data_IF_825025432999
#
_entry.id   IF_825025432999
#
_cell.length_a   1.000
_cell.length_b   1.000
_cell.length_c   1.000
_cell.angle_alpha   90.00
_cell.angle_beta   90.00
_cell.angle_gamma   90.00
#
_symmetry.space_group_name_H-M   'P 1'
#
loop_
_entity.id
_entity.type
_entity.pdbx_description
1 polymer ?
#
# COMPACT_ATOMS: atom_id res chain seq x y z
N UNK A 1 -36.57 47.04 4.71
CA UNK A 1 -35.60 46.34 3.85
C UNK A 1 -34.57 45.71 4.60
N UNK A 2 -34.12 44.09 4.70
CA UNK A 2 -33.22 44.00 5.88
C UNK A 2 -31.79 43.69 4.68
N UNK A 3 -30.40 43.84 5.44
CA UNK A 3 -29.61 43.50 5.11
C UNK A 3 -29.25 42.44 4.56
N UNK A 4 -29.35 41.43 4.93
CA UNK A 4 -29.56 40.11 4.43
C UNK A 4 -30.47 39.61 3.16
N UNK A 5 -31.46 40.76 2.85
CA UNK A 5 -32.20 40.23 1.40
C UNK A 5 -31.69 40.89 0.49
N UNK A 6 -30.42 42.07 0.68
CA UNK A 6 -29.74 42.26 -0.16
C UNK A 6 -28.15 41.66 -0.87
N UNK A 7 -27.97 40.80 0.37
CA UNK A 7 -26.54 40.03 0.20
C UNK A 7 -27.23 38.67 -0.40
N UNK A 8 -28.21 38.33 -0.36
CA UNK A 8 -28.99 37.56 -1.09
C UNK A 8 -29.04 37.29 -2.13
N UNK A 9 -29.55 38.43 -3.08
CA UNK A 9 -29.68 38.79 -3.88
C UNK A 9 -28.64 39.39 -4.94
N UNK A 10 -27.54 39.66 -4.06
CA UNK A 10 -26.50 40.01 -5.24
C UNK A 10 -25.46 38.72 -4.95
N UNK A 11 -25.61 38.06 -3.95
CA UNK A 11 -24.77 36.58 -4.88
C UNK A 11 -25.69 35.99 -5.66
N UNK A 12 -26.69 35.83 -6.03
CA UNK A 12 -27.63 35.45 -6.96
C UNK A 12 -27.07 36.18 -8.23
N UNK A 13 -27.05 37.39 -8.39
CA UNK A 13 -26.69 38.21 -9.37
C UNK A 13 -25.79 37.68 -10.00
N UNK A 14 -24.25 37.64 -9.03
CA UNK A 14 -23.22 37.28 -9.31
C UNK A 14 -22.72 35.62 -9.95
N UNK A 15 -23.67 34.57 -9.29
CA UNK A 15 -24.42 33.48 -9.42
C UNK A 15 -24.32 33.17 -11.30
N UNK A 16 -25.36 34.48 -11.44
CA UNK A 16 -26.06 34.09 -13.01
C UNK A 16 -25.35 35.33 -14.05
N UNK A 17 -24.15 36.05 -13.60
CA UNK A 17 -23.06 36.01 -14.61
C UNK A 17 -21.90 36.01 -14.26
N UNK A 18 -21.59 34.51 -14.24
CA UNK A 18 -20.54 33.66 -14.17
C UNK A 18 -21.22 32.52 -15.79
N UNK A 19 -20.19 33.08 -16.51
CA UNK A 19 -20.06 32.30 -17.70
C UNK A 19 -20.13 30.98 -17.49
N UNK A 20 -20.97 29.72 -17.68
CA UNK A 20 -21.03 28.46 -17.53
C UNK A 20 -20.31 27.38 -18.83
N UNK A 21 -18.87 27.77 -19.36
CA UNK A 21 -18.18 27.32 -20.61
C UNK A 21 -18.89 26.11 -20.36
N UNK A 22 -19.05 25.41 -21.66
CA UNK A 22 -19.13 24.13 -22.08
C UNK A 22 -18.18 23.34 -21.89
N UNK A 23 -18.89 22.33 -20.71
CA UNK A 23 -17.87 21.60 -20.24
C UNK A 23 -16.88 20.38 -21.08
N UNK A 24 -15.90 20.29 -21.40
CA UNK A 24 -14.55 19.30 -21.99
C UNK A 24 -14.99 18.13 -22.39
N UNK A 25 -16.35 17.56 -22.40
CA UNK A 25 -16.29 16.27 -22.75
C UNK A 25 -16.08 15.52 -23.73
N UNK A 26 -15.99 16.22 -25.57
CA UNK A 26 -15.55 15.88 -26.43
C UNK A 26 -14.29 15.41 -26.33
N UNK A 27 -13.50 16.32 -25.64
CA UNK A 27 -11.84 16.31 -24.89
C UNK A 27 -11.43 15.30 -23.88
N UNK A 28 -12.22 14.89 -23.19
CA UNK A 28 -11.95 13.54 -22.53
C UNK A 28 -12.68 12.15 -23.38
N UNK A 29 -13.76 12.51 -24.15
CA UNK A 29 -13.95 11.10 -24.78
C UNK A 29 -13.27 10.87 -26.11
N UNK A 30 -12.65 11.99 -26.56
CA UNK A 30 -11.75 11.52 -27.49
C UNK A 30 -10.27 10.65 -27.31
N UNK A 31 -10.03 11.32 -26.26
CA UNK A 31 -8.28 10.87 -25.12
C UNK A 31 -9.17 9.12 -24.69
N UNK A 32 -10.41 9.15 -24.37
CA UNK A 32 -10.99 7.56 -24.32
C UNK A 32 -10.95 6.43 -25.07
N UNK A 33 -11.38 7.36 -26.57
CA UNK A 33 -11.30 6.36 -27.52
C UNK A 33 -10.11 5.76 -28.05
N UNK A 34 -8.60 6.71 -28.15
CA UNK A 34 -7.56 6.32 -29.11
C UNK A 34 -6.68 6.10 -27.78
N UNK A 35 -6.94 5.24 -26.35
CA UNK A 35 -6.55 4.37 -25.25
C UNK A 35 -7.08 3.03 -25.84
N UNK A 36 -8.29 3.04 -26.24
CA UNK A 36 -9.18 1.78 -26.31
C UNK A 36 -8.56 0.99 -27.62
N UNK A 37 -8.51 1.75 -28.36
CA UNK A 37 -7.22 1.54 -29.75
C UNK A 37 -6.35 0.76 -29.63
N UNK A 38 -5.39 0.86 -28.55
CA UNK A 38 -4.07 0.46 -28.54
C UNK A 38 -3.74 -0.69 -27.98
N UNK A 39 -5.07 -1.09 -26.90
CA UNK A 39 -5.33 -2.78 -26.33
C UNK A 39 -5.55 -3.69 -27.23
N UNK A 40 -5.81 -3.23 -28.59
CA UNK A 40 -6.15 -4.55 -29.25
C UNK A 40 -4.86 -5.11 -30.31
N UNK A 41 -4.14 -4.39 -30.08
CA UNK A 41 -3.01 -5.11 -31.40
C UNK A 41 -1.96 -5.68 -30.41
N UNK A 42 -1.86 -6.05 -29.51
CA UNK A 42 -0.76 -6.69 -28.49
C UNK A 42 -1.22 -8.40 -28.13
N UNK A 43 -2.69 -9.16 -29.01
CA UNK A 43 -2.71 -10.09 -28.28
C UNK A 43 -2.07 -11.06 -29.20
N UNK A 44 -1.34 -11.35 -29.77
CA UNK A 44 -1.19 -12.33 -31.09
C UNK A 44 0.46 -12.71 -31.55
N UNK A 45 1.25 -12.74 -29.89
CA UNK A 45 2.40 -13.23 -29.90
C UNK A 45 2.64 -14.46 -28.83
N UNK A 46 2.93 -15.40 -28.30
CA UNK A 46 3.08 -16.85 -29.35
C UNK A 46 3.18 -17.92 -28.28
N UNK A 47 2.69 -19.51 -28.75
CA UNK A 47 2.70 -20.65 -27.56
C UNK A 47 3.92 -21.15 -27.99
N UNK A 48 4.04 -22.12 -27.51
CA UNK A 48 5.04 -23.71 -27.64
C UNK A 48 6.15 -23.20 -26.98
N UNK A 49 6.72 -24.31 -26.28
CA UNK A 49 6.66 -25.57 -25.57
C UNK A 49 8.12 -26.08 -24.64
N UNK A 50 8.31 -27.13 -23.91
CA UNK A 50 8.54 -28.39 -24.00
C UNK A 50 9.00 -29.28 -22.84
N UNK A 51 8.68 -30.53 -23.45
CA UNK A 51 9.45 -31.44 -21.67
C UNK A 51 10.03 -31.66 -20.30
N UNK A 52 9.37 -32.28 -19.46
CA UNK A 52 10.07 -33.00 -18.04
C UNK A 52 10.74 -34.10 -18.57
N UNK A 53 11.79 -33.91 -18.08
CA UNK A 53 12.08 -35.82 -17.61
C UNK A 53 12.61 -35.59 -16.04
N UNK A 54 12.41 -37.38 -15.94
CA UNK A 54 13.05 -37.92 -14.50
C UNK A 54 13.96 -37.84 -13.54
N UNK A 55 14.28 -38.62 -12.44
CA UNK A 55 15.14 -39.45 -12.16
C UNK A 55 16.76 -39.07 -11.47
N UNK A 56 17.06 -39.78 -10.57
CA UNK A 56 18.37 -40.04 -9.93
C UNK A 56 18.86 -39.01 -8.42
N UNK A 57 19.14 -39.83 -7.43
CA UNK A 57 19.74 -41.29 -7.74
C UNK A 57 20.00 -41.82 -5.73
N UNK A 58 19.94 -42.81 -5.45
CA UNK A 58 20.23 -43.11 -3.59
C UNK A 58 21.49 -42.83 -3.53
N UNK A 59 21.77 -42.77 -1.88
CA UNK A 59 22.74 -42.33 -1.28
C UNK A 59 22.61 -43.01 -0.01
N UNK A 60 22.63 -44.54 0.33
CA UNK A 60 22.58 -45.04 1.84
C UNK A 60 24.19 -45.09 2.28
N UNK A 61 23.84 -44.49 3.49
CA UNK A 61 25.32 -45.38 4.40
C UNK A 61 24.88 -45.10 5.81
N UNK A 62 25.28 -46.42 6.43
CA UNK A 62 24.50 -46.36 7.67
C UNK A 62 25.94 -46.38 8.83
N UNK A 63 25.37 -45.89 10.23
CA UNK A 63 25.74 -46.48 11.40
C UNK A 63 27.31 -45.89 11.66
N UNK A 64 27.96 -46.14 13.03
CA UNK A 64 27.15 -46.52 14.05
C UNK A 64 26.69 -45.70 15.13
N UNK A 65 26.41 -46.28 16.81
CA UNK A 65 26.21 -45.63 17.73
C UNK A 65 27.31 -45.80 18.58
N UNK A 66 27.71 -44.98 19.60
CA UNK A 66 28.58 -44.66 20.70
C UNK A 66 27.97 -43.78 22.02
N UNK A 67 27.17 -44.94 22.78
CA UNK A 67 27.23 -44.38 23.97
C UNK A 67 28.36 -43.40 24.71
N UNK A 68 27.98 -42.20 25.42
CA UNK A 68 28.50 -41.85 26.53
C UNK A 68 28.34 -41.18 27.60
N UNK A 69 27.93 -41.30 28.58
CA UNK A 69 27.09 -40.85 29.58
C UNK A 69 27.97 -39.89 30.34
N UNK A 70 28.40 -38.29 30.04
CA UNK A 70 28.80 -37.14 30.54
C UNK A 70 27.88 -36.15 31.60
N UNK A 71 27.82 -36.59 32.33
CA UNK A 71 28.03 -35.52 33.81
C UNK A 71 27.66 -33.88 33.52
N UNK A 72 26.69 -33.05 33.68
CA UNK A 72 25.87 -32.04 33.74
C UNK A 72 26.97 -31.31 34.64
N UNK A 73 26.83 -29.69 33.54
CA UNK A 73 27.48 -28.57 34.26
C UNK A 73 26.67 -27.13 33.46
N UNK A 74 26.06 -26.71 34.58
CA UNK A 74 25.54 -25.56 34.14
C UNK A 74 25.79 -24.38 33.64
N UNK A 75 25.70 -24.35 32.28
CA UNK A 75 25.99 -23.28 31.36
C UNK A 75 25.36 -22.09 31.71
N UNK A 76 25.99 -20.63 32.48
CA UNK A 76 25.28 -19.45 33.11
C UNK A 76 24.71 -18.93 31.57
N UNK A 77 23.33 -18.88 31.68
CA UNK A 77 22.61 -18.25 30.52
C UNK A 77 22.88 -17.14 29.79
N UNK A 78 23.84 -16.80 29.07
CA UNK A 78 23.87 -15.24 28.62
C UNK A 78 23.21 -14.61 28.18
N UNK A 79 22.51 -13.53 28.04
CA UNK A 79 21.94 -12.57 27.75
C UNK A 79 21.24 -12.55 27.08
N UNK A 80 19.92 -13.37 26.63
CA UNK A 80 19.65 -13.23 25.15
C UNK A 80 19.79 -11.92 24.44
N UNK A 81 20.72 -11.79 23.15
CA UNK A 81 20.66 -10.75 22.67
C UNK A 81 19.30 -10.59 21.60
N UNK A 82 19.34 -9.17 21.47
CA UNK A 82 17.72 -9.01 20.78
C UNK A 82 17.95 -9.66 19.71
N UNK A 83 16.77 -10.47 19.28
CA UNK A 83 16.47 -11.51 17.94
C UNK A 83 16.79 -10.19 16.58
N UNK A 84 17.80 -10.36 16.04
CA UNK A 84 17.60 -9.26 14.94
C UNK A 84 16.68 -9.47 13.97
N UNK A 85 15.71 -8.47 13.88
CA UNK A 85 14.55 -8.43 13.02
C UNK A 85 14.66 -8.53 11.43
N UNK A 86 14.14 -9.86 11.18
CA UNK A 86 14.47 -9.80 9.53
C UNK A 86 14.18 -8.75 8.84
N UNK A 87 15.20 -8.62 7.78
CA UNK A 87 14.90 -7.51 6.84
C UNK A 87 13.38 -7.49 5.86
N UNK A 88 12.61 -6.14 6.36
CA UNK A 88 11.58 -6.02 5.77
C UNK A 88 11.33 -6.34 4.40
N UNK A 89 10.35 -5.37 3.65
CA UNK A 89 10.17 -5.31 2.34
C UNK A 89 10.35 -4.13 2.29
N UNK A 90 11.66 -3.96 1.37
CA UNK A 90 12.26 -2.70 0.89
C UNK A 90 11.17 -1.26 0.70
N UNK A 91 11.55 -0.41 1.22
CA UNK A 91 11.09 1.16 0.81
C UNK A 91 11.55 1.67 -0.34
N UNK A 92 10.19 1.49 -1.53
CA UNK A 92 9.95 1.50 -2.81
C UNK A 92 10.13 3.09 -3.03
N UNK A 93 10.95 4.25 -3.96
CA UNK A 93 10.97 5.15 -4.22
C UNK A 93 10.13 5.22 -5.38
N UNK A 94 9.54 6.12 -6.21
CA UNK A 94 8.69 6.39 -7.03
C UNK A 94 9.25 7.57 -7.57
N UNK A 95 8.75 8.50 -8.79
CA UNK A 95 8.87 9.89 -9.62
C UNK A 95 6.66 10.24 -9.34
N UNK A 96 6.68 11.09 -9.15
CA UNK A 96 5.01 11.37 -9.44
C UNK A 96 5.15 10.98 -10.91
N UNK A 97 3.36 10.42 -10.78
CA UNK A 97 2.73 10.29 -11.60
C UNK A 97 3.44 8.13 -11.84
N UNK A 98 4.13 8.27 -11.45
CA UNK A 98 4.83 6.54 -11.84
C UNK A 98 4.34 5.46 -10.70
N UNK A 99 2.90 4.22 -11.79
CA UNK A 99 2.24 3.65 -11.27
C UNK A 99 3.22 2.48 -10.42
N UNK A 100 3.47 1.72 -9.63
CA UNK A 100 3.45 0.94 -8.59
C UNK A 100 2.36 -0.21 -8.74
N UNK A 101 2.54 -1.63 -9.11
CA UNK A 101 1.56 -2.78 -9.02
C UNK A 101 1.79 -3.81 -7.66
N UNK A 102 1.36 -3.75 -7.20
CA UNK A 102 1.08 -4.22 -5.87
C UNK A 102 0.36 -5.71 -5.75
N UNK A 103 0.05 -5.86 -6.70
CA UNK A 103 -1.14 -7.66 -7.41
C UNK A 103 -2.46 -6.91 -7.13
N UNK A 104 -3.17 -8.20 -7.79
CA UNK A 104 -4.72 -8.25 -8.15
C UNK A 104 -5.00 -7.31 -9.37
N UNK A 105 -4.11 -6.60 -9.91
CA UNK A 105 -4.31 -5.90 -11.36
C UNK A 105 -4.71 -4.83 -10.59
N UNK A 106 -4.07 -3.90 -9.48
CA UNK A 106 -4.41 -2.22 -8.65
C UNK A 106 -2.88 -2.14 -8.88
N UNK A 107 -3.14 -0.77 -9.26
CA UNK A 107 -1.29 0.07 -9.18
C UNK A 107 -1.55 1.01 -7.85
N UNK A 108 -0.83 1.23 -7.35
CA UNK A 108 -0.84 2.48 -6.61
C UNK A 108 0.00 4.07 -7.24
N UNK A 109 -0.48 4.87 -7.59
CA UNK A 109 0.11 6.27 -8.07
C UNK A 109 0.07 7.03 -6.93
N UNK A 110 1.58 7.56 -6.72
CA UNK A 110 1.89 8.76 -5.86
C UNK A 110 1.68 10.10 -6.40
N UNK A 111 0.77 11.15 -6.44
CA UNK A 111 0.87 12.13 -6.91
C UNK A 111 1.45 13.11 -5.86
N UNK A 112 1.46 14.85 -6.49
CA UNK A 112 2.55 15.80 -5.61
C UNK A 112 1.46 16.35 -4.87
N UNK A 113 -0.10 15.64 -4.67
CA UNK A 113 -1.07 16.34 -3.80
C UNK A 113 -1.10 14.93 -2.82
N UNK A 114 -0.98 13.87 -2.98
CA UNK A 114 -1.54 12.60 -2.54
C UNK A 114 -1.21 10.74 -2.93
N UNK A 115 -2.00 10.20 -2.75
CA UNK A 115 -1.83 9.11 -3.12
C UNK A 115 -3.28 8.25 -4.07
N UNK A 116 -2.92 7.83 -4.67
CA UNK A 116 -4.58 7.32 -5.40
C UNK A 116 -3.88 5.48 -5.76
N UNK A 117 -4.62 4.59 -6.22
CA UNK A 117 -4.57 3.15 -6.17
C UNK A 117 -6.17 3.24 -7.31
N UNK A 118 -5.89 2.51 -8.08
CA UNK A 118 -7.12 2.07 -9.38
C UNK A 118 -7.54 0.70 -9.25
N UNK A 119 -8.75 0.83 -9.43
CA UNK A 119 -9.57 -0.42 -9.74
C UNK A 119 -8.72 -1.12 -10.88
N UNK A 120 -8.75 -2.55 -10.53
CA UNK A 120 -8.40 -3.39 -11.66
C UNK A 120 -9.49 -3.49 -12.95
N UNK A 121 -8.89 -3.50 -14.30
CA UNK A 121 -9.79 -2.94 -15.10
C UNK A 121 -10.85 -4.18 -15.48
N UNK A 122 -10.94 -5.54 -14.86
CA UNK A 122 -11.82 -5.74 -14.92
C UNK A 122 -12.00 -6.83 -13.74
N UNK A 123 -13.23 -6.52 -13.44
CA UNK A 123 -14.00 -6.44 -11.74
C UNK A 123 -14.01 -5.85 -10.37
N UNK A 124 -14.65 -6.95 -9.63
CA UNK A 124 -14.69 -5.41 -8.46
C UNK A 124 -13.84 -5.15 -7.57
N UNK A 125 -13.89 -3.99 -7.54
CA UNK A 125 -12.58 -2.84 -6.70
C UNK A 125 -12.64 -1.45 -6.67
N UNK A 126 -12.45 -1.56 -5.18
CA UNK A 126 -13.15 0.10 -5.07
C UNK A 126 -11.71 0.90 -5.26
N UNK A 127 -11.17 2.15 -5.77
CA UNK A 127 -10.69 2.75 -6.16
C UNK A 127 -9.97 3.40 -4.58
N UNK A 128 -9.40 4.30 -4.24
CA UNK A 128 -8.78 5.12 -3.28
C UNK A 128 -8.37 5.86 -3.54
N UNK A 129 -8.39 7.19 -2.68
CA UNK A 129 -7.72 8.26 -2.94
C UNK A 129 -7.26 8.19 -1.62
N UNK A 130 -6.22 9.42 -0.83
CA UNK A 130 -6.27 9.73 -0.08
C UNK A 130 -5.13 11.25 -0.12
N UNK A 131 -5.63 12.44 0.24
CA UNK A 131 -4.74 13.86 -0.10
C UNK A 131 -3.50 14.30 1.39
N UNK A 132 -2.59 14.15 0.93
CA UNK A 132 -1.42 14.65 2.31
C UNK A 132 -2.17 16.04 3.11
N UNK A 133 -2.63 16.77 2.08
CA UNK A 133 -3.21 18.25 3.17
C UNK A 133 -4.19 17.73 3.95
N UNK A 134 -4.96 16.62 4.07
CA UNK A 134 -6.00 15.73 4.98
C UNK A 134 -5.50 14.98 5.87
N UNK A 135 -3.90 15.01 5.76
CA UNK A 135 -3.21 14.06 6.82
C UNK A 135 -2.50 15.18 7.69
N UNK A 136 -2.82 15.32 9.07
CA UNK A 136 -2.29 16.10 9.70
C UNK A 136 -0.26 15.75 10.20
N UNK A 137 0.18 16.61 10.32
CA UNK A 137 1.82 16.03 10.77
C UNK A 137 1.89 15.19 12.14
N UNK A 138 2.96 13.97 11.63
CA UNK A 138 2.53 13.35 12.71
C UNK A 138 1.59 11.93 12.41
N UNK A 139 0.79 11.82 11.68
CA UNK A 139 -0.74 11.06 11.88
C UNK A 139 -0.32 9.72 10.72
N UNK A 140 -0.83 9.55 10.66
CA UNK A 140 -1.66 7.90 9.35
C UNK A 140 -3.15 7.91 8.97
N UNK A 141 -3.67 8.33 7.95
CA UNK A 141 -5.36 7.51 7.30
C UNK A 141 -4.70 6.04 6.77
N UNK A 142 -5.87 5.38 7.13
CA UNK A 142 -5.90 4.02 6.94
C UNK A 142 -7.23 3.73 6.45
N UNK A 143 -7.70 2.85 5.48
CA UNK A 143 -8.84 2.03 5.27
C UNK A 143 -8.16 0.96 4.59
N UNK A 144 -9.47 0.06 4.99
CA UNK A 144 -9.58 -1.15 4.48
C UNK A 144 -10.64 -1.90 3.19
N UNK A 145 -9.89 -1.74 1.92
CA UNK A 145 -10.13 -2.19 0.54
C UNK A 145 -10.64 -3.40 0.71
N UNK A 146 -12.06 -3.73 -0.30
CA UNK A 146 -12.33 -5.38 -0.81
C UNK A 146 -12.81 -5.72 0.39
N UNK A 147 -13.26 -7.15 0.34
CA UNK A 147 -14.18 -8.07 1.22
C UNK A 147 -13.47 -9.55 0.99
N UNK A 148 -13.55 -9.99 2.01
CA UNK A 148 -13.31 -11.45 2.40
C UNK A 148 -11.60 -11.57 2.20
N UNK A 149 -11.45 -13.10 1.55
CA UNK A 149 -9.93 -13.67 1.52
C UNK A 149 -8.90 -12.94 0.87
N UNK A 150 -9.24 -11.58 0.35
CA UNK A 150 -8.36 -10.41 -0.53
C UNK A 150 -8.43 -8.84 0.11
N UNK A 151 -8.80 -8.53 1.22
CA UNK A 151 -8.94 -7.54 1.88
C UNK A 151 -7.21 -6.48 2.06
N UNK A 152 -7.35 -5.64 1.31
CA UNK A 152 -6.01 -4.90 1.66
C UNK A 152 -6.38 -3.59 2.95
N UNK A 153 -5.25 -3.48 3.60
CA UNK A 153 -4.98 -2.09 4.67
C UNK A 153 -4.42 -1.17 3.72
N UNK A 154 -4.79 -0.26 3.09
CA UNK A 154 -4.03 1.15 2.36
C UNK A 154 -3.82 2.36 3.31
N UNK A 155 -3.42 3.30 3.10
CA UNK A 155 -3.08 4.29 3.32
C UNK A 155 -1.96 5.23 3.18
N UNK A 156 -1.65 6.46 4.10
CA UNK A 156 -0.94 7.81 4.39
C UNK A 156 -0.03 7.93 5.37
N UNK A 157 1.03 8.33 5.59
CA UNK A 157 1.80 8.30 6.86
C UNK A 157 2.33 9.87 6.64
N UNK A 158 2.30 11.09 7.00
CA UNK A 158 2.88 12.34 7.08
C UNK A 158 3.64 13.00 8.28
N UNK A 159 4.86 12.99 7.97
CA UNK A 159 5.71 13.40 9.46
C UNK A 159 6.93 13.42 9.10
N UNK A 160 8.17 14.15 10.19
CA UNK A 160 8.77 14.53 10.39
C UNK A 160 10.50 13.67 10.11
N UNK A 161 10.00 12.53 10.49
CA UNK A 161 11.11 11.47 9.69
C UNK A 161 10.60 10.44 8.63
N UNK A 162 11.81 9.84 7.99
CA UNK A 162 11.27 9.14 6.81
C UNK A 162 10.55 7.70 7.77
N UNK A 163 9.37 6.81 6.99
CA UNK A 163 9.06 5.94 7.47
C UNK A 163 10.61 4.92 6.65
N UNK A 164 10.86 3.82 7.42
CA UNK A 164 11.86 2.74 7.30
C UNK A 164 10.50 1.76 6.97
N UNK A 165 9.77 1.58 8.39
CA UNK A 165 8.81 0.23 7.90
C UNK A 165 7.80 0.72 8.40
N UNK A 166 6.17 -0.32 8.01
CA UNK A 166 4.84 0.40 8.34
C UNK A 166 4.39 -1.80 8.79
N UNK A 167 4.01 -1.75 9.94
CA UNK A 167 3.35 -2.77 10.40
C UNK A 167 1.53 -2.39 10.78
N UNK A 168 0.95 -3.48 10.02
CA UNK A 168 -0.43 -3.58 10.04
C UNK A 168 -1.34 -5.00 11.25
N UNK A 169 -1.62 -4.64 12.88
CA UNK A 169 -2.31 -5.57 13.01
C UNK A 169 -3.71 -5.76 12.36
N UNK A 170 -4.03 -6.39 11.98
CA UNK A 170 -5.72 -7.15 11.70
C UNK A 170 -5.53 -8.30 12.21
N UNK A 171 -6.34 -7.74 13.59
CA UNK A 171 -7.20 -9.36 14.22
C UNK A 171 -5.97 -10.17 15.32
N UNK A 172 -4.91 -9.58 15.34
CA UNK A 172 -3.41 -10.04 16.19
C UNK A 172 -3.04 -10.75 14.94
N UNK A 173 -2.80 -10.71 13.73
CA UNK A 173 -2.03 -10.71 12.67
C UNK A 173 -1.68 -9.62 12.19
N UNK A 174 0.09 -9.49 12.66
CA UNK A 174 0.56 -8.33 12.13
C UNK A 174 1.14 -8.68 10.59
N UNK A 175 0.80 -8.06 9.76
CA UNK A 175 1.74 -8.06 8.66
C UNK A 175 2.73 -6.71 8.49
N UNK A 176 3.65 -6.84 7.55
CA UNK A 176 4.59 -5.72 7.09
C UNK A 176 4.37 -4.88 5.73
N UNK A 177 3.97 -4.30 5.98
CA UNK A 177 3.31 -3.54 4.72
C UNK A 177 3.95 -2.65 3.68
N UNK A 178 3.93 -2.92 2.66
CA UNK A 178 5.07 -2.22 1.54
C UNK A 178 4.90 -0.72 1.21
N UNK A 179 5.83 -0.16 1.97
CA UNK A 179 6.13 1.40 2.00
C UNK A 179 6.27 2.02 0.77
N UNK A 180 5.97 2.90 0.09
CA UNK A 180 6.00 4.12 -1.35
C UNK A 180 6.10 5.56 -0.99
N UNK A 181 7.17 6.21 -1.56
CA UNK A 181 7.64 7.22 -1.24
C UNK A 181 8.05 8.16 -1.95
N UNK A 182 7.99 9.38 -2.36
CA UNK A 182 8.34 10.38 -3.32
C UNK A 182 9.73 10.77 -3.72
N UNK A 183 10.15 10.07 -4.51
CA UNK A 183 12.03 10.81 -4.37
C UNK A 183 11.64 12.27 -3.92
N UNK A 184 12.94 12.77 -2.95
CA UNK A 184 13.65 13.62 -2.44
C UNK A 184 12.93 14.50 -1.25
N UNK A 185 12.63 12.91 -0.49
CA UNK A 185 12.17 13.22 1.28
C UNK A 185 11.01 14.06 1.49
N UNK A 186 9.61 13.84 0.89
CA UNK A 186 8.84 14.69 0.68
C UNK A 186 7.98 14.94 2.19
N UNK A 187 8.27 14.24 3.14
CA UNK A 187 8.00 14.55 4.59
C UNK A 187 6.17 13.78 4.43
N UNK A 188 6.17 13.02 3.68
CA UNK A 188 5.03 11.53 3.37
C UNK A 188 5.74 10.26 2.81
N UNK A 189 4.37 9.33 3.17
CA UNK A 189 4.64 8.12 2.30
C UNK A 189 3.25 7.12 2.27
N UNK A 190 2.95 6.76 1.36
CA UNK A 190 1.96 5.99 1.50
C UNK A 190 2.63 4.42 1.52
N UNK A 191 1.20 3.62 2.22
CA UNK A 191 1.41 2.17 2.22
C UNK A 191 0.81 0.94 1.61
N UNK A 192 0.70 -0.50 1.88
CA UNK A 192 -0.23 -1.39 1.67
C UNK A 192 -0.05 -2.23 1.72
N UNK A 193 -0.89 -2.99 2.55
CA UNK A 193 -0.69 -4.87 3.31
C UNK A 193 -1.52 -5.14 2.68
N UNK A 194 -1.65 -6.49 2.42
CA UNK A 194 -2.33 -7.68 2.06
C UNK A 194 -3.36 -8.00 3.13
N UNK A 195 -4.17 -7.75 3.90
CA UNK A 195 -4.18 -8.87 5.35
C UNK A 195 -5.14 -10.06 5.38
N UNK A 196 -5.81 -10.14 3.61
CA UNK A 196 -6.48 -11.02 3.37
C UNK A 196 -7.37 -12.05 4.37
N UNK A 197 -8.16 -11.04 5.66
CA UNK A 197 -9.50 -11.07 5.81
C UNK A 197 -9.94 -9.41 6.03
N UNK A 198 -11.65 -9.40 6.19
CA UNK A 198 -11.97 -7.73 6.49
C UNK A 198 -12.81 -8.37 7.83
N UNK A 199 -13.21 -6.59 8.26
CA UNK A 199 -14.16 -6.88 9.45
C UNK A 199 -13.60 -6.66 10.61
N UNK A 200 -12.36 -6.18 10.61
CA UNK A 200 -11.41 -6.03 12.17
C UNK A 200 -10.92 -4.64 11.90
N UNK A 201 -11.09 -3.76 12.91
CA UNK A 201 -10.11 -2.34 12.93
C UNK A 201 -8.42 -2.70 13.17
N UNK A 202 -7.82 -2.34 11.57
CA UNK A 202 -6.34 -2.08 11.52
C UNK A 202 -5.95 -1.50 12.83
N UNK A 203 -4.90 -1.88 13.59
CA UNK A 203 -3.86 -0.77 13.97
C UNK A 203 -2.32 -0.75 13.12
N UNK A 204 -2.01 0.44 13.07
CA UNK A 204 -1.13 0.89 12.14
C UNK A 204 -0.29 1.23 13.15
N UNK A 205 1.63 0.90 12.95
CA UNK A 205 2.33 1.25 13.23
C UNK A 205 3.62 1.87 12.03
N UNK A 206 4.16 3.04 12.38
CA UNK A 206 4.37 3.46 11.26
C UNK A 206 6.58 3.41 12.29
N UNK A 207 7.68 2.90 11.56
CA UNK A 207 8.93 3.19 12.49
C UNK A 207 9.87 3.85 11.52
N UNK A 208 11.08 4.18 11.99
CA UNK A 208 11.97 4.65 11.53
C UNK A 208 12.66 3.61 11.31
N UNK A 209 14.23 3.27 10.86
CA UNK A 209 15.56 2.25 10.81
C UNK A 209 15.87 2.11 11.61
N UNK A 210 16.09 2.58 12.79
CA UNK A 210 16.70 1.98 14.18
C UNK A 210 15.65 1.28 15.10
N UNK A 211 14.13 1.48 14.46
CA UNK A 211 13.17 0.94 15.17
C UNK A 211 12.05 1.97 16.04
N UNK A 212 12.72 3.21 16.19
CA UNK A 212 11.94 4.35 16.68
C UNK A 212 10.12 4.02 15.91
N UNK A 213 9.35 4.27 16.59
CA UNK A 213 8.25 4.47 16.00
C UNK A 213 8.24 5.71 15.96
N UNK A 214 7.41 5.92 15.01
CA UNK A 214 7.02 7.24 14.12
C UNK A 214 6.05 8.11 14.27
N UNK A 215 4.43 6.93 14.56
CA UNK A 215 3.46 7.21 14.74
C UNK A 215 2.87 5.87 15.01
N UNK A 216 1.22 6.17 15.48
CA UNK A 216 0.08 5.25 15.63
C UNK A 216 -1.10 5.28 15.32
N UNK A 217 -1.51 4.46 14.82
CA UNK A 217 -2.91 4.24 14.44
C UNK A 217 -4.04 3.49 14.99
N UNK A 218 -4.65 3.72 16.39
CA UNK A 218 -5.18 2.44 16.61
C UNK A 218 -7.03 3.27 16.72
N UNK A 219 -8.18 3.00 16.35
CA UNK A 219 -9.11 3.63 16.25
C UNK A 219 -9.96 3.16 17.43
N UNK A 220 -10.08 3.44 18.70
CA UNK A 220 -10.88 3.07 19.92
C UNK A 220 -12.00 2.94 19.54
N UNK A 221 -12.82 1.73 20.00
CA UNK A 221 -14.04 1.20 19.67
C UNK A 221 -14.84 1.64 20.57
#
# INVERSE_FOLDING_TARGET
MNRSEGLASALRQAADAMPVGAAPVDAVLRTGRAIRRRRRTVRSVVSVAVLVPLCGAAGLLLGPAARDTGRAVPVLSAPARPAATAPGPAVVVRGVGQPYGFGGGRELTLTAQGAEISAPAAGDGTPWTARVDQVPPGEITAAVLGDGPSALVVGLYRGAGPAARVTVDLGGRSTEAQVVTLAGAPGWCAFVADVGENGRVPRVAVLAADGTVLARLAKQG
#
